data_IF_126038291171
#
_entry.id   IF_126038291171
#
_cell.length_a   1.000
_cell.length_b   1.000
_cell.length_c   1.000
_cell.angle_alpha   90.00
_cell.angle_beta   90.00
_cell.angle_gamma   90.00
#
_symmetry.space_group_name_H-M   'P 1'
#
loop_
_entity.id
_entity.type
_entity.pdbx_description
1 polymer ?
#
# COMPACT_ATOMS: atom_id res chain seq x y z
N UNK A 1 11.11 4.03 17.06
CA UNK A 1 11.54 2.70 17.77
C UNK A 1 12.97 2.57 16.49
N UNK A 2 14.15 1.97 17.09
CA UNK A 2 15.08 1.24 16.18
C UNK A 2 15.61 -0.29 16.69
N UNK A 3 15.50 -1.01 15.06
CA UNK A 3 16.09 -1.97 14.75
C UNK A 3 17.22 -2.51 14.91
N UNK A 4 17.84 -1.65 15.00
CA UNK A 4 19.66 -2.34 14.26
C UNK A 4 20.06 -3.12 15.64
N UNK A 5 20.78 -3.89 15.03
CA UNK A 5 21.46 -5.46 15.55
C UNK A 5 20.05 -6.65 16.31
N UNK A 6 18.77 -6.34 15.41
CA UNK A 6 17.73 -7.27 15.78
C UNK A 6 17.74 -7.89 14.64
N UNK A 7 17.55 -9.41 15.11
CA UNK A 7 17.00 -10.16 13.90
C UNK A 7 15.59 -10.23 13.76
N UNK A 8 15.65 -9.37 12.12
CA UNK A 8 14.00 -8.54 11.76
C UNK A 8 13.09 -9.94 10.39
N UNK A 9 11.99 -10.71 11.05
CA UNK A 9 11.71 -11.11 9.79
C UNK A 9 10.75 -10.77 8.93
N UNK A 10 10.95 -10.43 7.62
CA UNK A 10 9.72 -10.47 6.56
C UNK A 10 10.55 -10.34 5.46
N UNK A 11 9.82 -11.44 4.36
CA UNK A 11 9.95 -11.86 3.09
C UNK A 11 9.99 -10.67 1.93
N UNK A 12 8.80 -9.51 2.37
CA UNK A 12 8.65 -8.73 1.71
C UNK A 12 9.57 -7.36 1.44
N UNK A 13 9.95 -7.19 0.30
CA UNK A 13 11.45 -6.59 0.02
C UNK A 13 10.65 -4.72 0.42
N UNK A 14 9.57 -4.58 0.09
CA UNK A 14 9.50 -3.23 0.61
C UNK A 14 9.30 -3.16 1.97
N UNK A 15 8.92 -4.12 2.90
CA UNK A 15 8.88 -4.02 4.05
C UNK A 15 10.29 -4.20 4.76
N UNK A 16 11.60 -4.75 3.83
CA UNK A 16 12.58 -5.16 4.29
C UNK A 16 13.35 -3.69 4.39
N UNK A 17 12.80 -3.05 2.99
CA UNK A 17 13.42 -1.69 3.00
C UNK A 17 12.95 -0.13 3.97
N UNK A 18 11.76 -0.65 4.75
CA UNK A 18 11.16 0.27 5.58
C UNK A 18 11.66 0.50 6.34
N UNK A 19 11.87 -1.22 6.95
CA UNK A 19 12.83 -1.30 8.20
C UNK A 19 14.06 -0.98 8.28
N UNK A 20 14.90 -0.81 6.77
CA UNK A 20 16.09 -0.85 6.94
C UNK A 20 16.20 1.17 7.26
N UNK A 21 15.41 1.98 6.62
CA UNK A 21 15.12 3.20 5.90
C UNK A 21 15.26 4.29 7.18
N UNK A 22 13.57 3.62 7.81
CA UNK A 22 12.75 3.94 8.74
C UNK A 22 13.29 3.88 10.26
N UNK A 23 13.92 2.47 10.46
CA UNK A 23 14.06 1.82 12.01
C UNK A 23 15.62 1.31 11.74
N UNK A 24 15.99 1.69 10.98
CA UNK A 24 17.69 1.08 11.25
C UNK A 24 18.30 -0.22 10.78
N UNK A 25 17.18 -1.23 10.51
CA UNK A 25 17.01 -2.62 10.84
C UNK A 25 18.49 -3.01 9.49
N UNK A 26 19.46 -3.61 9.96
CA UNK A 26 20.44 -3.55 9.63
C UNK A 26 20.57 -5.57 9.47
N UNK A 27 19.95 -6.20 9.66
CA UNK A 27 19.89 -7.43 9.88
C UNK A 27 18.23 -8.09 9.66
N UNK A 28 18.35 -7.84 8.19
CA UNK A 28 16.54 -8.63 7.63
C UNK A 28 16.53 -9.88 7.16
N UNK A 29 15.63 -10.60 7.62
CA UNK A 29 16.06 -12.07 7.24
C UNK A 29 14.63 -12.62 6.78
N UNK A 30 14.56 -13.56 5.41
CA UNK A 30 13.22 -14.32 5.59
C UNK A 30 12.45 -14.98 6.23
N UNK A 31 11.55 -14.53 6.53
CA UNK A 31 10.56 -15.83 7.35
C UNK A 31 9.47 -16.28 6.24
N UNK A 32 9.08 -17.57 5.98
CA UNK A 32 7.99 -17.90 4.99
C UNK A 32 7.40 -18.79 5.91
N UNK A 33 6.73 -19.10 5.63
CA UNK A 33 4.95 -20.10 6.26
C UNK A 33 3.82 -18.46 6.36
N UNK A 34 2.43 -19.31 6.88
CA UNK A 34 1.08 -18.63 7.08
C UNK A 34 1.91 -17.72 8.20
N UNK A 35 0.84 -17.06 9.02
CA UNK A 35 0.77 -16.29 9.94
C UNK A 35 1.21 -17.19 11.56
N UNK A 36 0.36 -18.64 11.84
CA UNK A 36 0.71 -18.94 12.54
C UNK A 36 2.14 -19.22 12.65
N UNK A 37 2.76 -19.73 11.78
CA UNK A 37 4.31 -20.35 11.70
C UNK A 37 4.71 -19.28 11.63
N UNK A 38 5.19 -18.13 11.43
CA UNK A 38 5.46 -16.63 11.43
C UNK A 38 5.51 -16.72 13.11
N UNK A 39 4.51 -16.59 13.87
CA UNK A 39 4.26 -16.48 14.97
C UNK A 39 5.35 -17.33 16.28
N UNK A 40 4.74 -18.70 15.20
CA UNK A 40 5.66 -19.53 15.87
C UNK A 40 7.20 -19.41 15.93
N UNK A 41 7.37 -19.65 15.13
CA UNK A 41 9.27 -18.57 14.81
C UNK A 41 9.66 -17.71 15.94
N UNK A 42 8.76 -16.67 15.48
CA UNK A 42 9.01 -15.73 16.52
C UNK A 42 8.82 -16.13 17.93
N UNK A 43 8.22 -17.13 18.86
CA UNK A 43 8.02 -17.94 19.83
C UNK A 43 9.54 -18.63 19.66
N UNK A 44 9.97 -19.37 19.36
CA UNK A 44 11.48 -19.95 18.94
C UNK A 44 12.41 -19.74 19.12
N UNK A 45 12.66 -17.86 18.81
CA UNK A 45 13.64 -17.19 19.32
C UNK A 45 14.26 -17.45 18.06
N UNK A 46 13.63 -17.87 16.57
CA UNK A 46 14.60 -17.07 15.69
C UNK A 46 14.55 -16.11 14.69
N UNK A 47 14.16 -14.91 15.35
CA UNK A 47 13.60 -13.44 15.12
C UNK A 47 13.47 -13.14 16.45
N UNK A 48 14.01 -11.69 16.82
CA UNK A 48 13.88 -10.78 18.14
C UNK A 48 12.24 -10.03 17.20
N UNK A 49 11.97 -9.94 16.17
CA UNK A 49 11.00 -9.08 15.72
C UNK A 49 10.52 -9.80 14.14
N UNK A 50 8.91 -9.78 13.61
CA UNK A 50 8.64 -10.08 12.93
C UNK A 50 7.58 -8.76 12.51
N UNK A 51 7.87 -8.93 10.93
CA UNK A 51 6.28 -7.71 10.11
C UNK A 51 5.37 -8.62 9.95
N UNK A 52 4.22 -8.51 9.98
CA UNK A 52 3.20 -8.73 10.16
C UNK A 52 2.20 -7.41 9.68
N UNK A 53 1.27 -7.88 8.76
CA UNK A 53 -0.32 -6.68 8.48
C UNK A 53 -1.18 -7.64 9.79
N UNK A 54 -1.08 -6.36 10.77
CA UNK A 54 -2.04 -6.39 11.83
C UNK A 54 -3.39 -7.04 11.80
N UNK A 55 -4.18 -6.76 10.59
CA UNK A 55 -5.49 -7.72 10.15
C UNK A 55 -5.41 -9.30 9.73
N UNK A 56 -4.68 -9.26 9.67
CA UNK A 56 -4.23 -11.12 10.15
C UNK A 56 -4.15 -11.64 11.14
N UNK A 57 -3.53 -10.87 11.73
CA UNK A 57 -3.11 -11.66 13.48
C UNK A 57 -4.68 -11.52 14.04
N UNK A 58 -5.53 -10.32 13.52
CA UNK A 58 -7.10 -9.86 14.34
C UNK A 58 -7.69 -10.95 13.74
N UNK A 59 -7.91 -11.42 12.60
CA UNK A 59 -8.41 -12.24 11.92
C UNK A 59 -8.43 -14.08 12.38
N UNK A 60 -7.28 -14.42 12.91
CA UNK A 60 -7.09 -15.21 12.97
C UNK A 60 -7.72 -15.65 14.74
N UNK A 61 -7.81 -14.28 15.40
CA UNK A 61 -7.73 -14.33 16.62
C UNK A 61 -6.28 -14.44 17.71
N UNK A 62 -5.52 -14.38 16.91
CA UNK A 62 -3.97 -14.02 17.42
C UNK A 62 -3.40 -13.09 17.86
N UNK A 63 -4.34 -12.02 17.39
CA UNK A 63 -3.64 -10.56 17.99
C UNK A 63 -4.04 -10.23 19.55
N UNK A 64 -3.40 -10.22 20.46
CA UNK A 64 -3.00 -10.50 21.72
C UNK A 64 -2.54 -9.27 22.48
N UNK A 65 -3.11 -8.74 23.78
CA UNK A 65 -2.63 -7.65 24.48
C UNK A 65 -1.42 -7.60 24.95
N UNK A 66 -0.74 -9.09 25.25
CA UNK A 66 0.72 -9.39 25.52
C UNK A 66 1.95 -9.61 24.71
N UNK A 67 1.57 -8.76 23.09
CA UNK A 67 2.60 -9.06 21.85
C UNK A 67 2.69 -7.38 22.39
N UNK A 68 4.25 -7.46 22.37
CA UNK A 68 4.72 -5.80 22.05
C UNK A 68 4.79 -5.25 20.60
N UNK A 69 3.42 -4.85 20.46
CA UNK A 69 2.91 -4.86 19.39
C UNK A 69 3.09 -2.90 19.14
N UNK A 70 3.74 -2.57 18.12
CA UNK A 70 3.74 -1.17 17.40
C UNK A 70 3.03 -1.18 15.85
N UNK A 71 2.41 -0.20 15.70
CA UNK A 71 1.26 -0.22 14.01
C UNK A 71 2.72 0.96 13.79
N UNK A 72 3.15 0.39 12.49
CA UNK A 72 4.47 1.41 11.17
C UNK A 72 2.89 1.96 10.69
N UNK A 73 3.78 3.72 10.87
CA UNK A 73 2.32 4.22 9.65
C UNK A 73 3.12 4.59 8.49
N UNK A 74 4.14 3.24 7.89
CA UNK A 74 4.60 3.36 6.63
C UNK A 74 3.57 3.12 5.55
N UNK A 75 3.74 3.61 4.16
CA UNK A 75 2.84 3.25 3.14
C UNK A 75 2.96 1.70 2.94
N UNK A 76 1.60 1.21 2.82
CA UNK A 76 1.28 -0.25 2.57
C UNK A 76 1.57 -0.72 1.24
N UNK A 77 1.34 -2.13 0.49
CA UNK A 77 1.62 -2.20 -0.48
C UNK A 77 0.28 -1.67 -1.02
N UNK A 78 0.29 -1.93 -2.56
CA UNK A 78 -1.03 -1.55 -3.69
C UNK A 78 -1.96 -3.09 -3.09
N UNK A 79 -3.26 -2.11 -3.04
CA UNK A 79 -4.12 -2.92 -2.79
C UNK A 79 -4.73 -3.69 -1.44
N UNK A 80 -3.15 -3.22 -0.44
CA UNK A 80 -3.27 -3.61 0.97
C UNK A 80 -4.36 -3.19 1.73
N UNK A 81 -5.57 -4.05 2.26
CA UNK A 81 -6.79 -3.58 3.03
C UNK A 81 -7.85 -4.10 1.70
N UNK A 82 -7.74 -4.24 0.49
CA UNK A 82 -8.97 -4.45 -0.69
C UNK A 82 -9.12 -5.79 -0.50
N UNK A 83 -10.06 -6.25 -0.61
CA UNK A 83 -10.70 -7.76 -0.54
C UNK A 83 -11.22 -8.02 -1.66
N UNK A 84 -10.65 -8.41 -2.58
CA UNK A 84 -11.67 -8.94 -4.10
C UNK A 84 -11.99 -10.27 -3.99
N UNK A 85 -13.10 -10.02 -4.67
CA UNK A 85 -13.95 -11.30 -4.88
C UNK A 85 -13.26 -11.72 -6.43
N UNK A 86 -12.84 -12.97 -6.73
CA UNK A 86 -12.82 -13.46 -8.20
C UNK A 86 -13.47 -14.60 -8.47
N UNK A 87 -14.08 -14.60 -9.63
CA UNK A 87 -14.93 -15.48 -9.93
C UNK A 87 -14.52 -16.01 -11.49
N UNK A 88 -15.17 -16.91 -12.61
CA UNK A 88 -15.20 -17.38 -13.93
C UNK A 88 -15.66 -16.14 -14.77
N UNK A 89 -15.35 -15.55 -15.89
CA UNK A 89 -16.11 -14.58 -16.36
C UNK A 89 -17.69 -15.20 -17.33
N UNK A 90 -17.82 -16.79 -17.55
CA UNK A 90 -19.05 -17.71 -17.73
C UNK A 90 -19.63 -17.79 -17.11
N UNK A 91 -19.62 -17.77 -15.57
CA UNK A 91 -20.03 -17.83 -14.49
C UNK A 91 -21.13 -17.34 -13.90
N UNK A 92 -22.40 -17.00 -14.61
CA UNK A 92 -23.42 -15.82 -15.02
C UNK A 92 -23.92 -15.91 -13.10
N UNK A 93 -23.83 -17.49 -12.93
CA UNK A 93 -24.87 -17.49 -11.75
C UNK A 93 -23.78 -17.03 -10.22
N UNK A 94 -23.03 -17.71 -10.57
CA UNK A 94 -22.00 -16.43 -9.34
C UNK A 94 -21.81 -15.22 -9.46
N UNK A 95 -21.75 -14.37 -10.95
CA UNK A 95 -21.78 -13.31 -10.54
C UNK A 95 -23.16 -12.49 -10.33
N UNK A 96 -24.36 -13.27 -10.44
CA UNK A 96 -25.16 -12.85 -10.20
C UNK A 96 -25.58 -12.76 -8.33
N UNK A 97 -24.91 -13.63 -7.52
CA UNK A 97 -24.68 -13.38 -6.13
C UNK A 97 -23.87 -12.86 -5.55
N UNK A 98 -22.97 -12.26 -5.97
CA UNK A 98 -21.70 -11.43 -5.90
C UNK A 98 -22.78 -10.35 -5.98
N UNK A 99 -22.92 -9.48 -6.99
CA UNK A 99 -23.67 -8.64 -7.33
C UNK A 99 -24.90 -8.16 -6.60
N UNK A 100 -25.73 -9.59 -6.03
CA UNK A 100 -27.00 -9.27 -4.87
C UNK A 100 -26.14 -8.68 -3.51
N UNK A 101 -25.12 -9.46 -3.17
CA UNK A 101 -24.34 -9.01 -1.94
C UNK A 101 -23.57 -7.62 -1.71
N UNK A 102 -23.45 -7.05 -3.10
CA UNK A 102 -22.70 -6.33 -3.10
C UNK A 102 -23.98 -4.96 -3.15
N UNK A 103 -25.32 -5.18 -4.03
CA UNK A 103 -26.94 -4.16 -4.00
C UNK A 103 -27.45 -3.90 -2.36
N UNK A 104 -27.63 -5.10 -2.18
CA UNK A 104 -28.20 -5.29 -0.55
C UNK A 104 -27.76 -4.70 0.53
N UNK A 105 -26.46 -4.74 0.48
CA UNK A 105 -25.81 -3.60 2.01
C UNK A 105 -24.88 -2.75 1.47
N UNK A 106 -25.78 -1.85 0.42
CA UNK A 106 -25.26 -0.17 0.27
C UNK A 106 -23.53 -0.31 0.63
N UNK A 107 -23.09 -1.11 -0.21
CA UNK A 107 -21.39 -1.59 -0.58
C UNK A 107 -20.93 -1.06 -1.56
N UNK A 108 -21.90 0.17 -2.36
CA UNK A 108 -21.38 0.56 -3.57
C UNK A 108 -20.54 1.32 -3.26
N UNK A 109 -21.04 2.46 -2.95
CA UNK A 109 -20.45 3.89 -2.66
C UNK A 109 -18.72 3.76 -2.12
N UNK A 110 -18.94 2.71 -0.63
CA UNK A 110 -17.49 2.75 -0.61
C UNK A 110 -16.65 1.16 -1.71
N UNK A 111 -17.15 0.40 -2.32
CA UNK A 111 -16.90 -0.23 -3.58
C UNK A 111 -16.40 0.73 -4.46
N UNK A 112 -16.65 1.90 -5.02
CA UNK A 112 -16.48 2.76 -5.98
C UNK A 112 -14.94 3.55 -5.29
N UNK A 113 -14.81 3.87 -4.32
CA UNK A 113 -13.64 4.05 -3.76
C UNK A 113 -12.58 3.41 -3.60
N UNK A 114 -12.63 2.29 -3.46
CA UNK A 114 -11.61 1.06 -3.07
C UNK A 114 -11.17 0.96 -4.85
N UNK A 115 -12.31 0.71 -5.83
CA UNK A 115 -11.84 -0.13 -7.04
C UNK A 115 -10.97 1.09 -7.69
N UNK A 116 -11.32 2.73 -7.33
CA UNK A 116 -11.01 4.37 -8.04
C UNK A 116 -9.60 3.96 -7.52
N UNK A 117 -9.16 3.75 -6.15
CA UNK A 117 -7.88 3.68 -5.08
C UNK A 117 -6.43 2.56 -5.36
N UNK A 118 -7.15 1.47 -6.34
CA UNK A 118 -6.84 -0.28 -6.46
C UNK A 118 -6.35 0.36 -7.98
N UNK A 119 -7.26 1.15 -8.83
CA UNK A 119 -6.87 1.06 -10.23
C UNK A 119 -5.80 2.33 -10.61
N UNK A 120 -5.52 3.23 -9.94
CA UNK A 120 -4.85 4.11 -9.83
C UNK A 120 -4.01 4.11 -9.18
N UNK A 121 -3.60 2.93 -8.27
CA UNK A 121 -2.63 2.47 -7.55
C UNK A 121 -1.74 1.33 -8.54
N UNK A 122 -2.65 0.67 -9.17
CA UNK A 122 -2.28 -0.27 -10.32
C UNK A 122 -1.55 0.47 -11.73
N UNK A 123 -2.15 1.60 -12.14
CA UNK A 123 -1.53 2.11 -13.25
C UNK A 123 -0.48 2.81 -12.65
N UNK A 124 -0.20 3.11 -11.42
CA UNK A 124 1.14 3.83 -11.23
C UNK A 124 2.25 2.41 -11.54
N UNK A 125 1.76 1.64 -10.45
CA UNK A 125 3.08 0.54 -10.53
C UNK A 125 3.42 -0.22 -11.68
N UNK A 126 2.11 -0.35 -12.62
CA UNK A 126 2.49 -0.85 -13.67
C UNK A 126 3.16 -0.52 -14.87
N UNK A 127 3.28 1.42 -14.86
CA UNK A 127 4.05 2.37 -15.52
C UNK A 127 5.44 2.42 -15.20
N UNK A 128 5.85 2.15 -13.87
CA UNK A 128 6.98 1.52 -13.71
C UNK A 128 7.43 0.41 -14.18
N UNK A 129 7.02 -0.75 -14.61
CA UNK A 129 6.98 -1.94 -14.79
C UNK A 129 7.09 -2.56 -13.73
N UNK A 130 6.67 -2.63 -12.58
CA UNK A 130 6.49 -3.22 -11.32
C UNK A 130 5.90 -4.07 -10.81
N UNK A 131 6.10 -5.10 -9.78
CA UNK A 131 5.24 -5.95 -10.02
C UNK A 131 5.02 -6.36 -7.89
N UNK A 132 4.16 -7.34 -7.38
CA UNK A 132 4.32 -7.56 -6.25
C UNK A 132 5.74 -8.12 -5.67
N UNK A 133 6.57 -8.25 -6.21
CA UNK A 133 8.05 -8.50 -5.58
C UNK A 133 8.98 -7.13 -5.78
N UNK A 134 8.62 -5.95 -6.49
CA UNK A 134 9.14 -5.06 -6.28
C UNK A 134 8.86 -4.07 -4.69
N UNK A 135 9.93 -3.25 -4.61
CA UNK A 135 9.88 -2.44 -3.47
C UNK A 135 9.35 -1.27 -3.46
N UNK A 136 8.05 -1.14 -3.90
CA UNK A 136 7.35 -0.49 -3.58
C UNK A 136 6.33 -0.18 -2.19
N UNK A 137 6.07 1.28 -2.41
CA UNK A 137 4.95 1.09 -1.29
C UNK A 137 3.91 2.40 -2.05
N UNK A 138 2.57 2.36 -2.06
CA UNK A 138 1.73 3.31 -2.66
C UNK A 138 0.37 3.29 -1.72
N UNK A 139 -0.27 4.54 -1.56
CA UNK A 139 -1.22 5.01 -0.52
C UNK A 139 -2.00 6.10 -1.77
N UNK A 140 -3.26 5.03 -1.99
CA UNK A 140 -4.32 6.37 -2.75
C UNK A 140 -5.48 6.50 -2.12
N UNK A 141 -6.17 7.64 -1.53
CA UNK A 141 -6.84 7.78 -0.52
C UNK A 141 -8.15 8.66 -1.67
N UNK A 142 -9.44 8.42 -0.90
CA UNK A 142 -10.07 9.51 -1.99
C UNK A 142 -10.17 10.71 -0.72
N UNK A 143 -9.90 12.31 -1.10
CA UNK A 143 -10.09 13.15 -0.17
C UNK A 143 -11.35 14.13 -0.13
N UNK A 144 -12.70 12.70 -0.56
CA UNK A 144 -13.55 13.87 -0.67
C UNK A 144 -14.01 14.45 0.86
N UNK A 145 -13.47 13.68 1.87
CA UNK A 145 -13.57 13.82 3.08
C UNK A 145 -12.72 15.16 4.31
N UNK A 146 -11.82 15.26 3.50
CA UNK A 146 -10.93 16.27 3.80
C UNK A 146 -11.22 17.62 3.53
N UNK A 147 -11.80 18.37 4.24
CA UNK A 147 -12.32 19.60 3.93
C UNK A 147 -12.76 20.20 2.45
N UNK A 148 -11.93 21.28 2.06
CA UNK A 148 -11.72 21.68 0.99
C UNK A 148 -11.32 20.97 -0.10
N UNK A 149 -11.03 20.24 -0.10
CA UNK A 149 -10.24 18.72 -1.03
C UNK A 149 -10.97 17.84 -1.61
N UNK A 150 -11.39 18.24 -2.98
CA UNK A 150 -12.37 17.16 -3.58
C UNK A 150 -11.39 16.77 -4.48
N UNK A 151 -10.60 15.28 -4.02
CA UNK A 151 -9.59 14.36 -5.18
C UNK A 151 -8.80 13.62 -4.83
N UNK A 152 -8.10 13.34 -5.38
CA UNK A 152 -7.24 11.51 -5.26
C UNK A 152 -6.24 13.04 -4.61
N UNK A 153 -5.93 11.82 -3.17
CA UNK A 153 -4.46 11.96 -2.63
C UNK A 153 -3.58 10.55 -2.75
N UNK A 154 -2.62 10.77 -3.57
CA UNK A 154 -1.70 10.26 -3.95
C UNK A 154 0.17 10.04 -3.76
N UNK A 155 0.51 8.88 -2.91
CA UNK A 155 1.94 9.16 -2.63
C UNK A 155 2.46 7.45 -2.29
N UNK A 156 4.18 7.55 -2.88
CA UNK A 156 4.36 6.44 -3.18
C UNK A 156 5.69 6.83 -2.99
N UNK A 157 6.39 5.35 -1.91
CA UNK A 157 7.62 5.39 -1.88
C UNK A 157 8.36 4.47 -2.72
N UNK A 158 9.56 4.48 -3.79
CA UNK A 158 10.28 3.58 -4.50
C UNK A 158 11.49 3.49 -4.32
N UNK A 159 12.13 2.20 -3.43
CA UNK A 159 13.03 1.84 -2.74
C UNK A 159 14.21 1.00 -3.64
N UNK A 160 15.56 1.31 -3.86
CA UNK A 160 16.31 0.87 -4.24
C UNK A 160 17.28 0.35 -2.88
N UNK A 161 18.25 -0.11 -3.03
CA UNK A 161 19.36 -1.05 -2.06
C UNK A 161 19.73 0.11 -1.38
N UNK A 162 20.22 1.25 -1.56
CA UNK A 162 21.01 2.26 -0.72
C UNK A 162 20.24 3.59 -0.39
N UNK A 163 18.96 3.76 -1.14
CA UNK A 163 18.76 5.23 -1.43
C UNK A 163 16.77 4.77 -1.98
N UNK A 164 16.16 5.72 -1.50
CA UNK A 164 15.26 5.97 -1.89
C UNK A 164 14.05 7.27 -2.31
N UNK A 165 13.00 7.00 -3.17
CA UNK A 165 12.47 8.53 -3.60
C UNK A 165 11.10 8.33 -3.24
N UNK A 166 10.38 9.58 -2.54
CA UNK A 166 8.96 9.62 -2.35
C UNK A 166 8.39 10.89 -3.18
N UNK A 167 7.19 10.16 -4.10
CA UNK A 167 6.45 11.26 -4.79
C UNK A 167 4.90 11.42 -4.16
N UNK A 168 4.21 12.14 -4.18
CA UNK A 168 3.20 12.42 -3.20
C UNK A 168 2.80 14.13 -4.15
N UNK A 169 1.27 13.69 -3.93
CA UNK A 169 0.06 14.93 -4.51
C UNK A 169 -0.63 15.73 -3.67
N UNK A 170 0.37 15.33 -2.23
CA UNK A 170 -0.13 16.56 -0.90
C UNK A 170 1.31 16.53 -0.18
N UNK A 171 1.26 17.63 0.77
CA UNK A 171 2.39 17.89 1.87
C UNK A 171 1.44 17.09 3.84
N UNK A 172 2.40 16.75 4.22
CA UNK A 172 2.13 16.34 5.16
C UNK A 172 0.60 16.85 6.26
N UNK A 173 0.20 18.30 5.61
CA UNK A 173 -0.69 18.87 6.37
C UNK A 173 -2.35 18.66 5.46
N UNK A 174 -2.17 18.15 3.99
CA UNK A 174 -3.17 17.63 3.14
C UNK A 174 -2.92 19.04 2.28
N UNK A 175 -2.43 19.79 2.23
CA UNK A 175 -1.99 20.75 1.37
C UNK A 175 -1.38 20.26 -0.56
N UNK A 176 -2.37 20.89 -1.61
CA UNK A 176 -1.64 20.17 -2.50
C UNK A 176 -0.37 20.87 -3.54
N UNK A 177 0.15 20.23 -3.37
CA UNK A 177 1.98 20.41 -3.78
C UNK A 177 2.34 21.03 -5.07
N UNK A 178 0.97 20.77 -6.34
CA UNK A 178 1.68 21.29 -7.27
C UNK A 178 0.21 22.18 -7.88
N UNK A 179 0.55 22.97 -8.73
CA UNK A 179 -0.44 23.83 -8.99
C UNK A 179 -1.34 23.24 -10.10
N UNK A 180 -0.72 22.46 -10.75
CA UNK A 180 -1.88 21.32 -11.88
C UNK A 180 -2.89 20.69 -11.14
N UNK A 181 -2.70 20.92 -9.71
CA UNK A 181 -3.41 19.56 -9.04
C UNK A 181 -4.49 20.92 -8.20
N UNK A 182 -4.11 21.89 -8.43
CA UNK A 182 -4.96 23.05 -7.99
C UNK A 182 -5.68 23.76 -8.93
N UNK A 183 -5.50 23.58 -10.16
CA UNK A 183 -6.75 23.44 -11.40
C UNK A 183 -7.39 22.69 -11.13
N UNK A 184 -7.20 21.38 -10.95
CA UNK A 184 -8.57 20.51 -10.60
C UNK A 184 -9.36 20.36 -9.71
N UNK A 185 -9.41 21.53 -8.81
CA UNK A 185 -10.28 22.10 -7.76
C UNK A 185 -11.60 21.90 -8.91
N UNK A 186 -12.06 22.57 -9.62
CA UNK A 186 -12.61 23.52 -10.28
C UNK A 186 -13.84 22.05 -11.28
N UNK A 187 -13.00 20.94 -11.53
CA UNK A 187 -13.49 20.08 -12.56
C UNK A 187 -13.93 18.50 -11.67
N UNK A 188 -15.15 18.03 -11.27
CA UNK A 188 -15.08 16.85 -10.69
C UNK A 188 -15.89 15.89 -11.87
N UNK A 189 -15.33 15.42 -12.99
CA UNK A 189 -15.40 14.40 -13.66
C UNK A 189 -14.14 13.10 -13.57
N UNK A 190 -14.85 11.98 -13.78
CA UNK A 190 -14.33 10.96 -14.19
C UNK A 190 -13.35 10.96 -15.23
N UNK A 191 -12.14 11.58 -14.99
CA UNK A 191 -10.66 11.22 -15.36
C UNK A 191 -9.63 12.14 -14.95
N UNK A 192 -9.58 12.82 -13.95
CA UNK A 192 -9.20 13.82 -13.40
C UNK A 192 -7.91 13.06 -12.73
N UNK A 193 -8.66 11.70 -11.73
CA UNK A 193 -7.63 11.05 -11.16
C UNK A 193 -6.50 10.53 -11.74
N UNK A 194 -6.62 10.29 -13.36
CA UNK A 194 -5.57 9.60 -14.07
C UNK A 194 -4.96 10.77 -14.49
N UNK A 195 -5.04 11.86 -14.27
CA UNK A 195 -4.03 13.21 -14.69
C UNK A 195 -2.97 12.97 -13.21
N UNK A 196 -3.28 13.09 -12.13
CA UNK A 196 -2.49 13.25 -11.02
C UNK A 196 -1.59 12.27 -10.92
N UNK A 197 -2.38 10.93 -11.04
CA UNK A 197 -1.59 10.14 -11.47
C UNK A 197 -0.19 9.39 -12.29
N UNK A 198 -0.51 10.26 -13.56
CA UNK A 198 0.62 10.29 -14.60
C UNK A 198 1.38 11.28 -14.27
N UNK A 199 1.41 12.36 -13.74
CA UNK A 199 2.26 13.27 -13.08
C UNK A 199 2.88 12.99 -12.61
N UNK A 200 2.94 12.00 -11.54
CA UNK A 200 3.42 11.52 -10.34
C UNK A 200 3.78 10.13 -10.77
N UNK A 201 3.75 9.99 -11.78
CA UNK A 201 4.85 8.54 -12.53
C UNK A 201 5.85 9.36 -13.21
N UNK A 202 5.41 10.21 -14.09
CA UNK A 202 6.36 11.58 -14.92
C UNK A 202 7.57 11.59 -13.45
N UNK A 203 7.33 12.33 -12.44
CA UNK A 203 8.32 12.96 -11.34
C UNK A 203 8.69 11.58 -11.14
N UNK A 204 7.94 10.12 -10.76
CA UNK A 204 8.92 9.51 -10.25
C UNK A 204 9.86 9.05 -10.90
N UNK A 205 9.70 8.68 -12.21
CA UNK A 205 10.69 8.48 -13.56
C UNK A 205 11.81 9.40 -12.94
N UNK A 206 11.60 10.51 -13.78
CA UNK A 206 12.52 12.25 -13.58
C UNK A 206 13.40 11.87 -12.22
N UNK A 207 12.52 11.80 -11.11
CA UNK A 207 13.55 10.56 -9.78
C UNK A 207 14.89 9.66 -9.49
N UNK A 208 14.20 8.99 -10.95
CA UNK A 208 14.76 7.63 -10.97
C UNK A 208 14.73 6.83 -10.21
N UNK A 209 13.14 6.56 -10.70
CA UNK A 209 12.68 5.40 -9.97
C UNK A 209 12.94 3.75 -10.48
N UNK A 210 12.79 4.17 -12.44
CA UNK A 210 13.80 3.09 -12.81
C UNK A 210 14.43 2.79 -12.43
N UNK A 211 15.86 3.34 -12.09
CA UNK A 211 17.01 2.92 -11.60
C UNK A 211 17.21 2.57 -10.83
N UNK A 212 15.98 2.97 -9.70
CA UNK A 212 16.09 1.77 -8.12
C UNK A 212 15.59 0.76 -8.12
N UNK A 213 14.61 0.40 -9.26
CA UNK A 213 13.36 -0.71 -9.20
C UNK A 213 14.65 -1.67 -9.78
N UNK A 214 15.75 -0.73 -11.09
CA UNK A 214 16.71 -2.29 -11.01
C UNK A 214 17.85 -3.06 -10.21
N UNK A 215 18.25 -2.14 -8.77
CA UNK A 215 19.18 -2.61 -8.12
C UNK A 215 18.73 -3.82 -7.64
#
# INVERSE_FOLDING_TARGET
YNLSGLRVGTSSLRRKMQAKFFYGADNVLDIRGNVDTRMQKLSDNQFDCIILAEQGLRRLGIYKNDLNCFVSSNLPAMGQGIVCLQYRAEDEETGKIISTIFDNNNLLEGNVNAFIEMAEAQQFVSALGADCNSAIAIQVDDATDWGNCRGLMLQAEIYGKDSFIRVASHDENGDILKKEYATMKEFPHAGEHEVITNILIEEAIEKGALDLLNE
#
